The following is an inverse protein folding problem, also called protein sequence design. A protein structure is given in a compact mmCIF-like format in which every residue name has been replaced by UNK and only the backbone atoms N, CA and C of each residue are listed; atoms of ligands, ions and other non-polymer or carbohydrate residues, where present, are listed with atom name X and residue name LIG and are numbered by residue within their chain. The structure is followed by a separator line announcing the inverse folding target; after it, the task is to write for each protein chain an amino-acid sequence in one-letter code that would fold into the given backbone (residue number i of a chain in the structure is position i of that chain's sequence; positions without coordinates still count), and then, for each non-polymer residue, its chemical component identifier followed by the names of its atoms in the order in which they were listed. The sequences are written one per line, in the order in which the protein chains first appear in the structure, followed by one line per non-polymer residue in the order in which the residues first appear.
data_IF_065865182086
#
_entry.id   IF_065865182086
#
_cell.length_a   1.000
_cell.length_b   1.000
_cell.length_c   1.000
_cell.angle_alpha   90.00
_cell.angle_beta   90.00
_cell.angle_gamma   90.00
#
_symmetry.space_group_name_H-M   'P 1'
#
loop_
_entity.id
_entity.type
_entity.pdbx_description
1 polymer ?
#
# COMPACT_ATOMS: atom_id res chain seq x y z
N UNK A 1 11.46 11.44 13.68
CA UNK A 1 10.12 10.69 13.48
C UNK A 1 9.56 9.82 12.35
N UNK A 2 8.63 10.05 11.64
CA UNK A 2 8.12 9.30 10.99
C UNK A 2 8.52 8.08 9.86
N UNK A 3 9.81 9.14 8.95
CA UNK A 3 10.12 8.31 8.08
C UNK A 3 11.23 7.18 8.95
N UNK A 4 11.70 7.71 10.24
CA UNK A 4 12.96 6.44 10.68
C UNK A 4 12.36 5.56 11.32
N UNK A 5 10.61 5.80 11.28
CA UNK A 5 9.82 4.17 11.75
C UNK A 5 9.29 3.73 10.49
N UNK A 6 8.99 4.28 9.62
CA UNK A 6 8.83 3.82 7.96
C UNK A 6 9.92 2.71 7.63
N UNK A 7 11.11 3.96 7.71
CA UNK A 7 12.26 2.70 7.32
C UNK A 7 12.52 2.02 7.86
N UNK A 8 12.91 1.48 9.37
CA UNK A 8 13.12 0.78 10.12
C UNK A 8 11.79 -0.34 9.54
N UNK A 9 10.11 -0.54 9.44
CA UNK A 9 9.56 -1.13 9.49
C UNK A 9 9.48 -1.39 7.31
N UNK A 10 10.11 -1.16 6.86
CA UNK A 10 10.37 -1.16 5.34
C UNK A 10 11.43 -2.46 5.48
N UNK A 11 12.76 -2.04 6.01
CA UNK A 11 13.76 -2.69 6.24
C UNK A 11 13.71 -3.78 6.91
N UNK A 12 12.51 -4.26 7.89
CA UNK A 12 12.01 -5.26 8.54
C UNK A 12 11.14 -6.32 7.60
N UNK A 13 10.24 -5.52 7.02
CA UNK A 13 9.69 -6.40 6.04
C UNK A 13 10.40 -6.73 5.12
N UNK A 14 11.32 -6.19 4.35
CA UNK A 14 12.11 -6.57 2.93
C UNK A 14 13.13 -7.86 3.85
N UNK A 15 13.62 -7.77 5.12
CA UNK A 15 14.39 -9.11 5.36
C UNK A 15 13.82 -10.23 5.61
N UNK A 16 12.46 -10.29 5.80
CA UNK A 16 11.34 -11.25 6.12
C UNK A 16 11.51 -11.88 4.21
N UNK A 17 10.92 -11.13 3.44
CA UNK A 17 10.67 -11.69 2.09
C UNK A 17 11.81 -12.11 1.19
N UNK A 18 13.03 -10.84 1.66
CA UNK A 18 14.18 -11.35 0.73
C UNK A 18 14.50 -12.77 1.40
N UNK A 19 14.67 -12.62 2.61
CA UNK A 19 15.14 -14.42 2.49
C UNK A 19 14.32 -15.34 2.09
N UNK A 20 12.84 -15.61 2.01
CA UNK A 20 12.27 -16.04 1.37
C UNK A 20 12.38 -16.09 -0.51
N UNK A 21 12.53 -15.14 -0.94
CA UNK A 21 13.18 -15.01 -2.44
C UNK A 21 14.98 -15.71 -2.77
N UNK A 22 15.13 -16.02 -1.64
CA UNK A 22 16.94 -16.03 -1.72
C UNK A 22 17.90 -15.59 -2.49
N UNK A 23 17.33 -14.18 -2.02
CA UNK A 23 17.96 -13.10 -2.02
C UNK A 23 18.70 -12.05 -1.43
N UNK A 24 20.07 -11.88 -1.32
CA UNK A 24 20.69 -11.18 -0.11
C UNK A 24 21.14 -9.90 -0.78
N UNK A 25 20.96 -8.78 -0.94
CA UNK A 25 21.24 -8.11 -1.54
C UNK A 25 21.36 -7.02 -1.05
N UNK A 26 21.76 -5.67 -0.61
CA UNK A 26 21.77 -4.63 0.43
C UNK A 26 21.78 -3.90 -0.82
N UNK A 27 22.03 -3.44 -1.90
CA UNK A 27 21.11 -2.92 -2.74
C UNK A 27 19.96 -2.78 -3.32
N UNK A 28 19.06 -4.14 -3.02
CA UNK A 28 17.60 -4.41 -3.24
C UNK A 28 16.87 -3.98 -1.69
N UNK A 29 17.72 -3.61 -0.82
CA UNK A 29 17.11 -3.55 0.60
C UNK A 29 17.34 -2.05 0.35
N UNK A 30 18.18 -1.31 0.11
CA UNK A 30 18.12 -0.10 0.37
C UNK A 30 17.30 0.57 -1.01
N UNK A 31 16.56 0.19 -2.15
CA UNK A 31 16.21 0.36 -2.66
C UNK A 31 14.42 0.43 -2.66
N UNK A 32 14.47 -0.90 -1.79
CA UNK A 32 12.70 -1.17 -1.13
C UNK A 32 12.40 -0.09 -0.42
N UNK A 33 13.64 -0.16 0.73
CA UNK A 33 13.39 1.06 1.70
C UNK A 33 13.19 2.35 1.28
N UNK A 34 13.84 2.82 0.06
CA UNK A 34 13.53 4.29 -0.44
C UNK A 34 12.41 4.07 -1.53
N UNK A 35 12.18 3.26 -1.62
CA UNK A 35 10.45 3.46 -2.53
C UNK A 35 9.91 3.62 -1.32
N UNK A 36 9.45 2.67 -0.16
CA UNK A 36 8.93 3.24 1.18
C UNK A 36 8.78 4.72 1.75
N UNK A 37 9.57 5.07 1.90
CA UNK A 37 10.48 6.86 1.99
C UNK A 37 9.57 7.21 0.87
N UNK A 38 9.84 7.06 -0.01
CA UNK A 38 9.38 8.07 -1.49
C UNK A 38 7.58 8.20 -1.43
N UNK A 39 7.09 7.16 -0.79
CA UNK A 39 5.67 7.27 -1.18
C UNK A 39 5.06 7.43 0.37
N UNK A 40 5.67 7.32 1.58
CA UNK A 40 5.07 8.12 2.42
C UNK A 40 5.40 9.43 2.38
N UNK A 41 6.42 10.00 2.19
CA UNK A 41 7.22 11.60 1.81
C UNK A 41 5.89 12.11 0.58
N UNK A 42 5.49 11.43 -0.31
CA UNK A 42 4.14 11.92 -1.13
C UNK A 42 2.94 11.62 -0.30
N UNK A 43 2.52 11.15 0.45
CA UNK A 43 1.28 11.26 1.16
C UNK A 43 1.54 12.09 2.12
N UNK A 44 2.23 12.54 2.66
CA UNK A 44 2.88 13.61 3.70
C UNK A 44 3.05 15.48 2.90
N UNK A 45 3.43 15.05 1.66
CA UNK A 45 3.21 16.25 0.81
C UNK A 45 1.75 16.36 0.32
N UNK A 46 1.17 15.13 0.13
CA UNK A 46 -0.53 15.46 0.03
C UNK A 46 -1.58 15.92 0.77
N UNK A 47 -1.16 15.74 2.33
CA UNK A 47 -1.47 16.51 3.62
C UNK A 47 -1.41 17.93 3.42
N UNK A 48 -0.03 18.43 3.42
CA UNK A 48 0.43 19.66 3.44
C UNK A 48 -0.77 20.39 2.29
N UNK A 49 -0.68 19.75 0.99
CA UNK A 49 -1.58 20.44 0.23
C UNK A 49 -3.03 20.02 0.08
N UNK A 50 -3.60 20.05 1.27
CA UNK A 50 -4.93 19.85 1.62
C UNK A 50 -5.46 18.42 1.68
N UNK A 51 -5.38 17.67 0.81
CA UNK A 51 -5.81 15.57 0.71
C UNK A 51 -5.94 15.15 1.80
N UNK A 52 -7.22 14.22 2.54
CA UNK A 52 -7.41 13.70 3.23
C UNK A 52 -7.09 11.89 2.85
N UNK A 53 -7.08 11.35 3.78
CA UNK A 53 -7.17 10.04 3.14
C UNK A 53 -8.05 9.25 2.36
N UNK A 54 -7.74 8.44 1.63
CA UNK A 54 -8.65 8.25 0.56
C UNK A 54 -8.35 6.64 0.39
N UNK A 55 -9.05 6.02 1.14
CA UNK A 55 -9.23 4.28 1.62
C UNK A 55 -9.61 3.76 0.42
N UNK A 56 -10.50 3.81 -0.40
CA UNK A 56 -11.18 3.15 -1.52
C UNK A 56 -10.33 3.43 -2.98
N UNK A 57 -8.97 4.21 -3.15
CA UNK A 57 -8.05 4.20 -4.38
C UNK A 57 -7.70 2.80 -4.36
N UNK A 58 -7.68 1.44 -3.71
CA UNK A 58 -6.96 0.51 -3.85
C UNK A 58 -7.96 0.07 -5.30
N UNK A 59 -9.30 0.42 -4.84
CA UNK A 59 -10.19 0.10 -6.13
C UNK A 59 -10.18 0.36 -7.29
N UNK A 60 -9.00 0.67 -7.85
CA UNK A 60 -8.89 1.41 -8.78
C UNK A 60 -7.44 1.30 -9.12
N UNK A 61 -7.12 0.49 -8.81
CA UNK A 61 -5.24 0.01 -8.63
C UNK A 61 -5.10 0.94 -7.56
N UNK A 62 -3.75 1.25 -7.45
CA UNK A 62 -3.09 2.64 -6.84
C UNK A 62 -3.07 3.63 -6.79
N UNK A 63 -4.14 3.80 -7.01
CA UNK A 63 -5.55 5.39 -7.09
C UNK A 63 -4.90 6.47 -6.40
N UNK A 64 -4.24 6.47 -5.52
CA UNK A 64 -3.73 7.53 -4.55
C UNK A 64 -2.65 7.23 -3.61
N UNK A 65 -1.98 8.11 -3.47
CA UNK A 65 -1.19 8.13 -1.98
C UNK A 65 -1.33 8.16 -1.08
N UNK A 66 -2.86 8.87 -0.57
CA UNK A 66 -3.32 9.08 0.36
C UNK A 66 -3.83 7.75 1.12
N UNK A 67 -3.71 6.69 -0.07
CA UNK A 67 -4.32 5.36 0.75
C UNK A 67 -2.76 4.61 1.47
N UNK A 68 -3.17 4.26 2.26
CA UNK A 68 -2.01 3.34 3.30
C UNK A 68 -2.00 1.79 2.59
N UNK A 69 -1.48 1.71 1.57
CA UNK A 69 -1.35 0.18 1.02
C UNK A 69 -0.04 -0.96 1.89
N UNK A 70 -0.39 -1.65 1.49
CA UNK A 70 1.00 -2.85 2.04
C UNK A 70 1.57 -2.95 0.80
N UNK A 71 2.75 -3.25 0.97
CA UNK A 71 3.58 -3.43 0.50
C UNK A 71 2.94 -4.79 -0.98
N UNK A 72 2.89 -4.42 -1.77
CA UNK A 72 2.87 -5.18 -3.33
C UNK A 72 3.66 -6.12 -3.68
N UNK A 73 3.27 -7.78 -2.79
CA UNK A 73 3.71 -8.99 -2.95
C UNK A 73 3.22 -9.92 -4.05
N UNK A 74 3.80 -10.08 -5.22
CA UNK A 74 3.43 -10.99 -6.15
C UNK A 74 4.19 -12.52 -6.19
N UNK A 75 3.38 -13.29 -6.67
CA UNK A 75 4.16 -14.45 -6.91
C UNK A 75 4.13 -14.56 -8.33
N UNK A 76 5.25 -14.71 -8.96
CA UNK A 76 5.10 -14.74 -10.48
C UNK A 76 6.38 -16.04 -10.45
N UNK A 77 5.57 -17.09 -11.88
CA UNK A 77 6.68 -18.41 -11.17
C UNK A 77 6.37 -19.07 -10.43
N UNK A 78 5.48 -18.97 -9.16
CA UNK A 78 5.68 -19.48 -8.00
C UNK A 78 6.84 -18.77 -7.08
N UNK A 79 7.24 -17.86 -7.45
CA UNK A 79 8.89 -17.32 -6.94
C UNK A 79 7.75 -15.80 -5.98
N UNK A 80 8.61 -15.47 -5.18
CA UNK A 80 8.02 -14.20 -4.36
C UNK A 80 8.67 -12.94 -5.15
N UNK A 81 8.12 -12.17 -5.85
CA UNK A 81 8.49 -10.83 -6.09
C UNK A 81 8.20 -9.77 -5.41
N UNK A 82 8.81 -8.81 -5.63
CA UNK A 82 9.17 -7.31 -4.62
C UNK A 82 9.00 -6.40 -5.83
N UNK A 83 9.03 -6.48 -6.60
CA UNK A 83 10.07 -5.67 -7.64
C UNK A 83 8.80 -4.69 -8.42
N UNK A 84 7.67 -4.46 -7.58
CA UNK A 84 6.41 -3.19 -7.29
C UNK A 84 6.16 -3.37 -6.33
N UNK A 85 6.83 -3.39 -4.76
CA UNK A 85 6.20 -3.36 -3.62
C UNK A 85 5.90 -2.06 -3.32
N UNK A 86 6.33 -0.71 -3.78
CA UNK A 86 5.43 0.41 -3.52
C UNK A 86 5.28 1.08 -5.24
N UNK A 87 4.61 1.71 -5.19
CA UNK A 87 4.09 3.20 -6.34
C UNK A 87 4.76 4.02 -6.68
N UNK A 88 5.24 4.21 -7.46
CA UNK A 88 6.30 5.87 -8.05
C UNK A 88 5.25 6.73 -8.03
N UNK A 89 5.28 8.02 -7.64
CA UNK A 89 4.62 9.47 -7.43
C UNK A 89 3.61 9.44 -7.25
N UNK A 90 2.63 10.34 -7.67
CA UNK A 90 1.14 10.09 -7.53
C UNK A 90 0.41 9.95 -8.17
N UNK A 91 -0.85 9.17 -7.38
CA UNK A 91 -2.07 8.32 -8.35
C UNK A 91 -2.68 9.27 -8.96
N UNK A 92 -3.47 8.33 -9.95
CA UNK A 92 -4.54 9.36 -10.95
C UNK A 92 -5.25 10.29 -10.04
N UNK A 93 -6.06 9.84 -8.72
CA UNK A 93 -6.67 10.46 -7.99
C UNK A 93 -5.90 12.02 -7.43
N UNK A 94 -5.03 11.87 -7.26
CA UNK A 94 -4.34 12.90 -6.71
C UNK A 94 -4.15 13.78 -7.47
N UNK A 95 -3.71 13.63 -8.76
CA UNK A 95 -3.11 14.28 -10.15
C UNK A 95 -4.78 14.99 -9.78
N UNK A 96 -5.85 14.42 -10.27
CA UNK A 96 -7.25 15.08 -10.47
C UNK A 96 -7.46 16.08 -9.43
N UNK A 97 -7.58 15.52 -8.29
CA UNK A 97 -7.78 16.47 -7.13
C UNK A 97 -6.47 17.45 -6.93
N UNK A 98 -5.83 17.92 -7.19
CA UNK A 98 -4.88 18.63 -6.77
C UNK A 98 -4.65 19.31 -8.39
N UNK A 99 -5.50 18.81 -9.26
CA UNK A 99 -5.67 20.04 -11.21
C UNK A 99 -7.41 20.57 -10.82
N UNK A 100 -8.38 19.81 -9.95
CA UNK A 100 -9.39 20.78 -9.65
C UNK A 100 -9.30 21.80 -8.16
N UNK A 101 -8.07 21.39 -7.18
CA UNK A 101 -7.80 22.20 -6.00
C UNK A 101 -7.06 23.19 -6.69
N UNK A 102 -6.07 23.32 -7.76
CA UNK A 102 -5.28 24.26 -7.25
C UNK A 102 -4.92 24.70 -9.30
N UNK A 103 -6.02 24.07 -10.00
CA UNK A 103 -5.95 24.83 -11.25
C UNK A 103 -6.09 26.28 -11.21
N UNK A 104 -5.95 26.52 -12.41
CA UNK A 104 -6.10 28.54 -12.65
C UNK A 104 -6.64 28.66 -13.63
N UNK A 105 -8.09 28.95 -13.55
CA UNK A 105 -8.79 29.07 -14.88
C UNK A 105 -8.99 30.68 -15.03
N UNK A 106 -9.74 31.33 -16.33
CA UNK A 106 -10.27 32.34 -16.27
C UNK A 106 -11.60 32.81 -15.46
N UNK A 107 -11.45 33.67 -14.86
CA UNK A 107 -12.99 33.82 -13.93
C UNK A 107 -14.28 33.83 -14.59
N UNK A 108 -14.15 34.11 -15.80
CA UNK A 108 -15.63 33.72 -16.30
C UNK A 108 -16.07 32.17 -16.71
N UNK A 109 -15.18 31.08 -16.95
CA UNK A 109 -15.04 30.11 -17.45
C UNK A 109 -14.48 28.60 -15.79
N UNK A 110 -14.22 29.41 -14.77
CA UNK A 110 -13.67 28.61 -13.86
C UNK A 110 -14.92 27.75 -12.80
N UNK A 111 -15.85 28.36 -12.73
CA UNK A 111 -17.34 27.21 -12.51
C UNK A 111 -17.65 26.14 -13.29
N UNK A 112 -17.37 26.27 -14.90
CA UNK A 112 -17.80 25.51 -15.67
C UNK A 112 -16.64 24.32 -15.74
N UNK A 113 -15.10 24.73 -15.80
CA UNK A 113 -14.04 24.01 -15.54
C UNK A 113 -13.69 23.21 -14.35
N UNK A 114 -14.45 23.94 -13.55
CA UNK A 114 -14.27 22.80 -12.04
C UNK A 114 -15.34 21.65 -11.89
N UNK A 115 -16.72 21.86 -13.00
CA UNK A 115 -17.53 21.23 -12.97
C UNK A 115 -17.08 20.08 -13.71
N UNK A 116 -16.84 20.55 -14.88
CA UNK A 116 -15.85 19.80 -15.96
C UNK A 116 -15.54 18.76 -15.41
N UNK A 117 -14.02 18.93 -14.36
CA UNK A 117 -13.00 17.92 -14.03
C UNK A 117 -13.87 17.22 -13.46
N UNK A 118 -14.89 17.60 -12.65
CA UNK A 118 -15.34 16.78 -11.43
C UNK A 118 -16.16 16.03 -12.69
N UNK A 119 -17.10 15.91 -13.45
CA UNK A 119 -17.36 14.90 -14.19
C UNK A 119 -16.75 14.25 -14.56
N UNK A 120 -15.51 14.45 -15.12
CA UNK A 120 -14.48 13.65 -15.60
C UNK A 120 -14.24 12.70 -14.76
N UNK A 121 -13.98 13.08 -13.41
CA UNK A 121 -13.40 12.34 -12.18
C UNK A 121 -14.46 11.34 -11.80
N UNK A 122 -15.38 11.29 -12.12
CA UNK A 122 -16.68 10.23 -12.09
C UNK A 122 -17.25 9.60 -12.99
N UNK A 123 -16.55 10.10 -14.13
CA UNK A 123 -17.02 8.96 -15.37
C UNK A 123 -15.81 8.29 -14.90
N UNK A 124 -14.32 8.58 -14.82
CA UNK A 124 -13.13 7.36 -14.42
C UNK A 124 -13.22 7.06 -13.48
N UNK A 125 -14.55 6.84 -12.35
CA UNK A 125 -14.55 6.08 -10.80
C UNK A 125 -13.46 6.77 -10.06
N UNK A 126 -13.38 7.82 -9.97
CA UNK A 126 -12.53 8.51 -9.09
C UNK A 126 -12.82 8.44 -7.84
N UNK A 127 -13.47 7.52 -6.57
CA UNK A 127 -13.90 7.56 -5.75
C UNK A 127 -13.54 7.67 -4.54
N UNK A 128 -14.01 8.54 -3.30
CA UNK A 128 -13.58 8.74 -2.03
C UNK A 128 -14.04 8.86 -0.54
N UNK A 129 -13.40 7.43 -0.28
CA UNK A 129 -13.92 7.21 1.08
C UNK A 129 -13.11 7.52 2.51
N UNK A 130 -13.12 8.09 3.03
CA UNK A 130 -12.13 8.60 4.26
C UNK A 130 -12.07 7.46 5.69
N UNK A 131 -11.47 8.26 6.41
CA UNK A 131 -11.47 7.73 7.79
C UNK A 131 -12.61 7.38 8.62
N UNK A 132 -13.50 8.43 8.01
CA UNK A 132 -14.65 7.73 9.02
C UNK A 132 -15.55 6.85 8.22
N UNK A 133 -15.20 6.23 7.14
CA UNK A 133 -15.91 4.84 6.69
C UNK A 133 -15.11 3.69 6.96
N UNK A 134 -13.59 4.39 6.73
CA UNK A 134 -12.53 3.26 6.97
C UNK A 134 -11.99 2.45 8.80
N UNK A 135 -11.81 3.34 9.62
CA UNK A 135 -11.20 2.87 11.03
C UNK A 135 -12.38 3.01 12.33
N UNK A 136 -13.59 3.36 12.35
CA UNK A 136 -14.46 2.67 13.17
C UNK A 136 -14.45 1.25 12.95
N UNK A 137 -14.68 0.65 14.81
CA UNK A 137 -15.13 -0.42 14.43
C UNK A 137 -16.67 -0.81 14.19
N UNK A 138 -17.32 -0.26 13.35
CA UNK A 138 -18.37 -0.34 12.48
C UNK A 138 -18.84 -0.04 11.22
N UNK A 139 -16.86 0.41 11.00
CA UNK A 139 -17.21 0.43 9.36
C UNK A 139 -17.21 -1.04 8.40
N UNK A 140 -18.50 -0.43 7.43
CA UNK A 140 -18.81 -1.69 7.03
C UNK A 140 -18.85 -2.02 5.39
N UNK A 141 -18.15 -0.91 4.86
CA UNK A 141 -17.62 -1.01 3.54
C UNK A 141 -16.13 -1.83 3.09
N UNK A 142 -16.46 -2.84 2.70
CA UNK A 142 -15.36 -3.78 2.24
C UNK A 142 -14.23 -3.13 1.40
N UNK A 143 -14.37 -2.04 0.64
CA UNK A 143 -13.82 -1.38 -0.25
C UNK A 143 -12.90 -0.56 0.55
N UNK A 144 -12.55 0.04 1.89
CA UNK A 144 -12.29 0.77 2.40
C UNK A 144 -11.25 0.10 3.58
N UNK A 145 -10.31 -0.59 3.11
CA UNK A 145 -9.99 -1.48 3.88
C UNK A 145 -8.71 -1.06 3.95
N UNK A 146 -7.72 -1.04 5.17
CA UNK A 146 -6.05 -0.18 5.67
C UNK A 146 -5.49 -1.40 5.30
N UNK A 147 -4.15 -0.96 4.33
CA UNK A 147 -3.65 -2.18 3.97
C UNK A 147 -3.52 -2.97 2.97
N UNK A 148 -4.52 -2.95 1.96
CA UNK A 148 -5.01 -3.62 1.38
C UNK A 148 -3.97 -3.40 -0.14
N UNK A 149 -4.14 -4.05 -1.30
CA UNK A 149 -3.46 -3.75 -2.52
C UNK A 149 -3.96 -4.66 -3.07
N UNK A 150 -5.74 -4.64 -3.90
CA UNK A 150 -6.31 -5.12 -4.93
C UNK A 150 -7.46 -4.62 -4.59
N UNK A 151 -7.98 -4.93 -6.19
CA UNK A 151 -9.46 -4.20 -6.41
C UNK A 151 -10.58 -4.73 -5.80
N UNK A 152 -10.75 -5.85 -4.98
CA UNK A 152 -11.32 -6.67 -3.99
C UNK A 152 -11.17 -7.14 -2.71
N UNK A 153 -11.87 -7.08 -1.71
CA UNK A 153 -11.19 -7.75 -0.66
C UNK A 153 -11.14 -9.19 -0.95
N UNK A 154 -11.88 -9.68 -1.26
CA UNK A 154 -11.94 -11.15 -1.83
C UNK A 154 -10.37 -11.13 -2.78
N UNK A 155 -10.22 -11.08 -3.73
CA UNK A 155 -8.64 -11.01 -4.21
C UNK A 155 -7.56 -10.71 -3.54
N UNK A 156 -7.12 -9.72 -2.75
CA UNK A 156 -6.68 -9.77 -1.73
C UNK A 156 -6.43 -10.68 -1.00
N UNK A 157 -7.24 -11.23 -0.37
CA UNK A 157 -7.47 -12.07 0.59
C UNK A 157 -6.81 -13.17 -0.05
N UNK A 158 -7.26 -13.57 -1.30
CA UNK A 158 -6.57 -14.85 -2.12
C UNK A 158 -4.85 -14.69 -2.36
N UNK A 159 -4.59 -13.27 -2.93
CA UNK A 159 -3.33 -12.93 -3.02
C UNK A 159 -2.54 -13.21 -2.17
N UNK A 160 -2.54 -12.45 -0.54
CA UNK A 160 -2.22 -12.84 0.81
C UNK A 160 -2.48 -14.06 0.69
N UNK A 161 -3.12 -14.98 1.02
CA UNK A 161 -3.26 -16.29 1.13
C UNK A 161 -2.30 -17.76 0.47
N UNK A 162 -2.17 -17.21 -0.86
CA UNK A 162 -1.02 -17.42 -1.68
C UNK A 162 0.10 -17.27 -1.53
N UNK A 163 0.40 -16.11 -0.98
CA UNK A 163 1.83 -15.73 -0.57
C UNK A 163 2.09 -16.38 0.03
N UNK A 164 1.57 -15.62 1.18
CA UNK A 164 1.59 -16.60 2.82
C UNK A 164 2.19 -18.20 2.63
N UNK A 165 1.20 -19.26 1.87
CA UNK A 165 1.35 -20.41 1.63
C UNK A 165 2.77 -20.72 1.79
N UNK A 166 2.85 -20.32 -0.11
CA UNK A 166 4.84 -20.31 -0.13
C UNK A 166 5.31 -18.96 0.85
N UNK A 167 5.64 -18.58 1.24
CA UNK A 167 6.07 -17.77 2.31
C UNK A 167 6.26 -18.76 3.88
N UNK A 168 5.61 -19.39 4.17
CA UNK A 168 5.66 -20.23 5.21
C UNK A 168 6.49 -21.84 4.74
N UNK A 169 5.78 -21.90 3.81
CA UNK A 169 7.07 -23.61 2.93
C UNK A 169 8.58 -23.04 3.10
N UNK A 170 9.21 -21.67 2.87
CA UNK A 170 10.11 -21.17 2.25
C UNK A 170 10.58 -21.30 4.14
N UNK A 171 9.91 -20.59 5.20
CA UNK A 171 10.35 -19.75 6.07
C UNK A 171 11.34 -20.82 6.61
N UNK A 172 12.50 -20.07 7.48
CA UNK A 172 13.81 -20.60 8.25
C UNK A 172 15.28 -19.96 8.32
N UNK A 173 15.94 -20.67 8.51
CA UNK A 173 17.23 -20.62 8.27
C UNK A 173 17.58 -18.96 7.74
N UNK A 174 16.99 -19.56 6.10
CA UNK A 174 17.14 -18.44 4.89
C UNK A 174 16.51 -17.12 5.66
N UNK A 175 15.78 -16.88 6.20
CA UNK A 175 15.66 -15.66 7.32
C UNK A 175 16.31 -15.14 8.25
N UNK A 176 17.68 -15.58 8.72
CA UNK A 176 18.73 -15.20 9.40
C UNK A 176 19.90 -14.56 8.52
N UNK A 177 20.20 -13.38 8.52
CA UNK A 177 21.56 -13.21 8.10
C UNK A 177 22.58 -12.57 8.84
N UNK A 178 23.85 -13.10 8.42
CA UNK A 178 25.48 -13.59 8.81
C UNK A 178 25.47 -12.56 9.84
N UNK A 179 25.49 -13.17 11.17
CA UNK A 179 25.49 -12.74 12.40
C UNK A 179 24.51 -12.16 12.98
N UNK A 180 23.01 -12.17 12.89
CA UNK A 180 21.90 -12.55 13.47
C UNK A 180 22.04 -13.69 14.39
N UNK A 181 21.17 -13.66 15.48
CA UNK A 181 20.87 -14.68 16.61
C UNK A 181 19.72 -15.59 16.01
N UNK A 182 19.53 -17.02 15.78
CA UNK A 182 18.66 -17.94 15.77
C UNK A 182 16.95 -16.90 16.15
N UNK A 183 16.86 -16.61 17.63
CA UNK A 183 15.71 -16.10 18.13
C UNK A 183 15.62 -14.77 17.37
N UNK A 184 15.87 -14.35 16.42
CA UNK A 184 15.31 -13.43 14.98
C UNK A 184 14.12 -14.48 14.51
N UNK A 185 14.49 -15.19 14.42
CA UNK A 185 13.07 -16.04 14.06
C UNK A 185 11.60 -15.99 14.34
N UNK A 186 11.86 -15.84 16.06
CA UNK A 186 10.75 -15.64 16.91
C UNK A 186 9.99 -14.55 16.41
N UNK A 187 10.97 -13.34 16.12
CA UNK A 187 10.27 -12.12 15.68
C UNK A 187 9.97 -12.15 14.39
N UNK A 188 10.33 -12.75 13.88
CA UNK A 188 10.03 -13.14 11.94
C UNK A 188 8.74 -13.90 11.73
N UNK A 189 8.54 -14.72 12.37
CA UNK A 189 7.56 -15.92 12.05
C UNK A 189 5.62 -15.45 12.35
N UNK A 190 5.87 -14.19 13.59
CA UNK A 190 4.40 -13.92 13.64
C UNK A 190 3.89 -12.73 12.22
N UNK A 191 4.96 -11.96 11.78
CA UNK A 191 4.49 -11.31 10.19
C UNK A 191 4.39 -12.09 9.33
N UNK A 192 5.15 -13.00 9.38
CA UNK A 192 4.33 -14.18 8.13
C UNK A 192 3.11 -14.74 8.67
N UNK A 193 3.19 -15.27 9.49
CA UNK A 193 1.79 -15.74 10.42
C UNK A 193 0.87 -15.33 10.10
N UNK A 194 0.41 -14.41 10.62
CA UNK A 194 -0.72 -13.14 10.50
C UNK A 194 -0.66 -12.46 9.48
N UNK A 195 0.05 -12.91 8.34
CA UNK A 195 0.55 -11.77 6.95
C UNK A 195 -0.87 -11.44 6.23
N UNK A 196 -2.12 -12.44 6.25
CA UNK A 196 -3.52 -12.11 5.73
C UNK A 196 -4.27 -11.66 6.53
N UNK A 197 -4.13 -11.17 8.09
CA UNK A 197 -5.27 -10.35 9.16
C UNK A 197 -5.81 -9.18 8.70
N UNK A 198 -5.20 -8.79 7.56
CA UNK A 198 -5.69 -7.20 7.26
C UNK A 198 -6.77 -7.34 6.02
N UNK A 199 -6.24 -8.69 5.51
CA UNK A 199 -7.56 -8.94 4.10
C UNK A 199 -8.66 -10.01 4.77
N UNK A 200 -8.63 -10.80 6.26
CA UNK A 200 -9.34 -11.67 6.40
C UNK A 200 -10.34 -10.10 6.88
N UNK A 201 -9.70 -9.33 7.75
CA UNK A 201 -10.77 -8.29 8.31
C UNK A 201 -11.63 -7.54 7.39
N UNK A 202 -11.10 -7.15 5.85
CA UNK A 202 -11.78 -6.66 5.06
C UNK A 202 -12.83 -7.55 4.33
N UNK A 203 -12.68 -8.76 3.85
CA UNK A 203 -13.96 -9.50 3.94
C UNK A 203 -14.72 -9.69 4.92
N UNK A 204 -14.63 -9.47 6.45
CA UNK A 204 -15.50 -9.35 6.96
C UNK A 204 -15.99 -8.38 7.07
N UNK A 205 -15.96 -7.16 6.95
CA UNK A 205 -16.64 -6.15 6.72
C UNK A 205 -18.17 -6.58 6.02
N UNK A 206 -19.11 -6.35 6.72
CA UNK A 206 -20.27 -6.83 5.89
C UNK A 206 -21.30 -6.14 6.71
#
# INVERSE_FOLDING_TARGET
GMARMDSHRARTDYNLYAGLMGADSAAMDTAFVLARVRQVSAHEVGHTLGLQHNYIASTYERGSVMDYPAPRIRLKNGEIDLSQAYAVGPGVYDVWAIHWGYGIFPAATEADSLAAIVADGLKKNYLYLSDGDARPENASDPRTTLWDDATTAGDFLRHQTDTRRVALSRFGLRNIRDGEPLAILQDRFPLLYFFHRFALNGVTKA
#
